data_IF_885525534005
#
_entry.id   IF_885525534005
#
_cell.length_a   1.000
_cell.length_b   1.000
_cell.length_c   1.000
_cell.angle_alpha   90.00
_cell.angle_beta   90.00
_cell.angle_gamma   90.00
#
_symmetry.space_group_name_H-M   'P 1'
#
loop_
_entity.id
_entity.type
_entity.pdbx_description
1 polymer ?
#
# COMPACT_ATOMS: atom_id res chain seq x y z
N UNK A 1 10.73 -11.40 -24.13
CA UNK A 1 9.43 -11.39 -24.20
C UNK A 1 8.41 -10.33 -24.07
N UNK A 2 7.97 -9.87 -24.68
CA UNK A 2 7.12 -8.96 -24.82
C UNK A 2 5.72 -9.40 -24.10
N UNK A 3 5.14 -8.36 -23.10
CA UNK A 3 3.88 -8.69 -22.43
C UNK A 3 2.65 -8.45 -23.72
N UNK A 4 1.81 -10.02 -23.37
CA UNK A 4 0.66 -9.22 -24.46
C UNK A 4 0.04 -7.95 -23.71
N UNK A 5 -0.62 -6.88 -25.16
CA UNK A 5 -0.84 -5.47 -24.19
C UNK A 5 -2.55 -5.68 -23.62
N UNK A 6 -3.22 -6.92 -23.33
CA UNK A 6 -4.26 -7.35 -22.85
C UNK A 6 -4.78 -7.20 -21.56
N UNK A 7 -3.38 -7.42 -20.67
CA UNK A 7 -3.33 -7.58 -19.17
C UNK A 7 -3.37 -6.23 -18.21
N UNK A 8 -5.16 -6.31 -18.16
CA UNK A 8 -4.80 -4.71 -17.17
C UNK A 8 -4.91 -4.98 -15.59
N UNK A 9 -3.83 -4.64 -15.33
CA UNK A 9 -3.70 -4.81 -13.79
C UNK A 9 -3.81 -3.89 -12.76
N UNK A 10 -4.75 -4.07 -11.84
CA UNK A 10 -4.73 -3.07 -10.75
C UNK A 10 -4.98 -3.92 -9.39
N UNK A 11 -3.72 -3.44 -8.85
CA UNK A 11 -3.64 -3.60 -7.37
C UNK A 11 -3.97 -4.95 -6.95
N UNK A 12 -3.15 -6.17 -7.71
CA UNK A 12 -2.66 -7.55 -7.61
C UNK A 12 -3.61 -8.53 -8.37
N UNK A 13 -4.68 -7.99 -8.70
CA UNK A 13 -5.61 -8.62 -9.90
C UNK A 13 -5.56 -8.14 -11.34
N UNK A 14 -5.15 -9.69 -11.76
CA UNK A 14 -5.19 -8.99 -13.52
C UNK A 14 -6.76 -9.80 -14.45
N UNK A 15 -6.66 -9.40 -15.05
CA UNK A 15 -8.06 -9.77 -16.19
C UNK A 15 -7.05 -10.57 -17.34
N UNK A 16 -7.65 -11.57 -17.28
CA UNK A 16 -7.35 -12.67 -18.41
C UNK A 16 -7.99 -12.86 -19.35
N UNK A 17 -7.98 -13.45 -20.76
CA UNK A 17 -9.35 -14.01 -21.49
C UNK A 17 -10.28 -15.15 -20.82
N UNK A 18 -9.36 -15.73 -19.66
CA UNK A 18 -10.19 -16.90 -18.79
C UNK A 18 -10.98 -16.46 -18.31
N UNK A 19 -11.10 -15.03 -17.87
CA UNK A 19 -11.23 -14.39 -16.58
C UNK A 19 -10.64 -13.45 -15.69
N UNK A 20 -10.54 -13.81 -14.33
CA UNK A 20 -9.45 -13.06 -13.34
C UNK A 20 -8.46 -13.85 -12.63
N UNK A 21 -7.23 -12.93 -12.30
CA UNK A 21 -5.75 -13.88 -11.77
C UNK A 21 -5.78 -12.74 -10.77
N UNK A 22 -5.92 -13.49 -9.46
CA UNK A 22 -5.43 -12.75 -8.08
C UNK A 22 -3.31 -13.15 -8.59
N UNK A 23 -2.90 -12.77 -8.15
CA UNK A 23 -0.98 -12.76 -8.31
C UNK A 23 -0.94 -11.89 -6.74
N UNK A 24 -0.03 -12.47 -6.00
CA UNK A 24 0.63 -11.39 -4.80
C UNK A 24 1.77 -11.89 -4.56
N UNK A 25 3.07 -11.95 -4.95
CA UNK A 25 4.45 -12.09 -4.21
C UNK A 25 4.52 -11.57 -3.05
N UNK A 26 5.42 -11.98 -2.07
CA UNK A 26 5.60 -11.54 -0.85
C UNK A 26 7.00 -12.18 -0.54
N UNK A 27 7.81 -11.52 -0.68
CA UNK A 27 8.99 -12.15 -0.66
C UNK A 27 9.63 -12.72 -1.63
N UNK A 28 9.65 -14.32 -1.19
CA UNK A 28 10.47 -15.31 -2.40
C UNK A 28 9.18 -16.15 -2.89
N UNK A 29 8.22 -16.21 -2.11
CA UNK A 29 7.29 -17.11 -2.56
C UNK A 29 5.62 -15.60 -3.27
N UNK A 30 5.24 -16.43 -4.45
CA UNK A 30 4.26 -16.20 -5.22
C UNK A 30 2.61 -17.15 -4.77
N UNK A 31 1.84 -15.98 -4.30
CA UNK A 31 0.51 -16.70 -3.95
C UNK A 31 -0.17 -16.15 -5.03
N UNK A 32 -0.64 -17.16 -6.41
CA UNK A 32 -1.76 -17.00 -7.41
C UNK A 32 -2.65 -18.16 -7.47
N UNK A 33 -3.87 -17.19 -8.10
CA UNK A 33 -5.26 -18.41 -8.02
C UNK A 33 -5.97 -17.51 -9.40
N UNK A 34 -6.73 -18.34 -10.02
CA UNK A 34 -7.09 -17.77 -11.29
C UNK A 34 -8.36 -18.27 -10.91
N UNK A 35 -9.43 -16.77 -11.43
CA UNK A 35 -11.41 -17.31 -11.14
C UNK A 35 -11.74 -17.85 -12.55
N UNK A 36 -12.01 -18.32 -13.07
CA UNK A 36 -12.56 -18.84 -14.24
C UNK A 36 -13.66 -17.92 -14.96
N UNK A 37 -14.13 -17.62 -15.90
CA UNK A 37 -15.12 -16.66 -16.21
C UNK A 37 -15.55 -15.34 -15.83
N UNK A 38 -15.95 -14.01 -16.79
CA UNK A 38 -16.12 -12.57 -16.37
C UNK A 38 -17.56 -12.28 -15.91
N UNK A 39 -17.84 -13.52 -14.84
CA UNK A 39 -19.22 -13.04 -14.61
C UNK A 39 -19.05 -11.71 -13.30
N UNK A 40 -19.57 -11.34 -12.61
CA UNK A 40 -19.76 -10.36 -10.84
C UNK A 40 -19.54 -10.89 -10.39
N UNK A 41 -19.94 -12.30 -9.98
CA UNK A 41 -19.28 -13.33 -8.83
C UNK A 41 -18.02 -13.51 -9.07
N UNK A 42 -17.54 -13.88 -10.09
CA UNK A 42 -15.93 -14.12 -10.07
C UNK A 42 -15.43 -13.06 -10.00
N UNK A 43 -15.60 -11.86 -9.92
CA UNK A 43 -14.73 -10.78 -10.09
C UNK A 43 -14.97 -10.59 -8.57
N UNK A 44 -15.94 -10.47 -7.48
CA UNK A 44 -16.18 -10.55 -6.42
C UNK A 44 -15.36 -11.64 -5.61
N UNK A 45 -15.32 -13.10 -5.89
CA UNK A 45 -14.67 -13.92 -5.13
C UNK A 45 -13.00 -13.83 -5.72
N UNK A 46 -12.53 -13.16 -6.74
CA UNK A 46 -10.87 -12.62 -7.01
C UNK A 46 -11.05 -11.65 -5.88
N UNK A 47 -11.88 -10.36 -5.66
CA UNK A 47 -11.35 -9.67 -5.10
C UNK A 47 -11.58 -9.86 -3.46
N UNK A 48 -12.50 -10.55 -2.91
CA UNK A 48 -12.40 -11.43 -1.53
C UNK A 48 -11.24 -12.30 -1.54
N UNK A 49 -10.66 -13.10 -2.20
CA UNK A 49 -9.31 -13.65 -2.03
C UNK A 49 -8.02 -12.53 -2.10
N UNK A 50 -8.43 -11.92 -2.87
CA UNK A 50 -7.37 -10.30 -3.02
C UNK A 50 -6.88 -9.81 -1.84
N UNK A 51 -7.96 -9.43 -1.03
CA UNK A 51 -8.05 -8.59 0.27
C UNK A 51 -8.06 -10.00 1.42
N UNK A 52 -8.12 -11.13 1.21
CA UNK A 52 -7.91 -11.90 2.29
C UNK A 52 -6.14 -12.22 2.38
N UNK A 53 -5.80 -12.46 1.02
CA UNK A 53 -3.96 -12.44 1.21
C UNK A 53 -3.73 -11.18 1.66
N UNK A 54 -4.14 -10.40 1.68
CA UNK A 54 -3.76 -8.48 2.19
C UNK A 54 -3.67 -8.92 3.42
N UNK A 55 -4.78 -9.42 3.79
CA UNK A 55 -4.87 -9.75 5.32
C UNK A 55 -4.15 -10.71 6.16
N UNK A 56 -3.37 -11.51 5.45
CA UNK A 56 -3.09 -13.08 6.12
C UNK A 56 -1.40 -13.13 5.72
N UNK A 57 -0.63 -12.44 4.66
CA UNK A 57 0.31 -12.22 4.42
C UNK A 57 0.97 -10.86 4.92
N UNK A 58 2.11 -11.04 5.74
CA UNK A 58 2.85 -10.03 6.24
C UNK A 58 2.63 -8.65 4.74
N UNK A 59 3.30 -7.41 5.66
CA UNK A 59 3.26 -6.05 5.08
C UNK A 59 4.21 -6.71 4.23
N UNK A 60 4.55 -6.44 3.14
CA UNK A 60 5.84 -6.15 2.39
C UNK A 60 6.33 -5.26 2.22
N UNK A 61 6.95 -4.37 3.34
CA UNK A 61 7.51 -3.34 4.03
C UNK A 61 7.09 -3.40 5.84
N UNK A 62 7.12 -4.27 6.58
CA UNK A 62 7.42 -3.94 7.84
C UNK A 62 7.85 -2.24 8.13
N UNK A 63 6.52 -1.70 8.08
CA UNK A 63 6.57 -0.22 8.47
C UNK A 63 6.96 0.15 9.91
N UNK A 64 8.25 -0.25 10.62
CA UNK A 64 8.46 -0.43 11.84
C UNK A 64 8.03 1.09 12.75
N UNK A 65 7.45 1.36 13.10
CA UNK A 65 6.72 2.98 13.45
C UNK A 65 7.14 2.96 15.31
N UNK A 66 7.94 3.68 16.39
CA UNK A 66 8.15 3.28 17.17
C UNK A 66 7.03 3.61 17.76
N UNK A 67 6.34 2.78 19.17
CA UNK A 67 5.30 2.70 19.65
C UNK A 67 5.07 4.56 20.64
N UNK A 68 6.66 5.11 20.38
CA UNK A 68 6.26 6.54 21.10
C UNK A 68 5.43 7.24 20.57
N UNK A 69 5.59 7.27 19.04
CA UNK A 69 4.95 8.33 18.10
C UNK A 69 3.58 7.64 17.77
N UNK A 70 3.53 6.39 17.79
CA UNK A 70 1.91 5.91 17.89
C UNK A 70 1.13 6.29 18.77
N UNK A 71 1.61 6.18 20.29
CA UNK A 71 1.32 7.09 21.65
C UNK A 71 0.93 8.58 21.64
N UNK A 72 1.55 9.30 20.70
CA UNK A 72 1.98 10.71 20.65
C UNK A 72 0.85 11.24 20.00
N UNK A 73 -0.13 10.03 18.95
CA UNK A 73 -0.79 10.83 17.95
C UNK A 73 -2.54 9.56 18.24
N UNK A 74 -2.53 8.82 19.80
CA UNK A 74 -3.09 8.12 20.55
C UNK A 74 -3.58 7.09 18.87
N UNK A 75 -2.98 6.67 18.17
CA UNK A 75 -2.81 5.74 17.31
C UNK A 75 -2.32 3.99 17.70
N UNK A 76 -3.76 3.29 17.14
CA UNK A 76 -3.48 2.22 17.61
C UNK A 76 -2.57 1.16 16.78
N UNK A 77 -2.25 1.89 15.35
CA UNK A 77 -1.75 1.23 14.16
C UNK A 77 -1.19 1.93 13.23
N UNK A 78 0.06 1.47 13.12
CA UNK A 78 0.92 2.70 11.89
C UNK A 78 -0.08 2.90 10.72
N UNK A 79 0.20 4.20 10.22
CA UNK A 79 -0.44 4.58 9.27
C UNK A 79 -0.43 4.43 7.86
N UNK A 80 -1.50 3.87 7.26
CA UNK A 80 -1.03 2.83 5.83
C UNK A 80 -0.61 4.04 5.00
N UNK A 81 0.48 3.73 4.14
CA UNK A 81 1.20 4.60 2.83
C UNK A 81 2.23 5.77 3.34
N UNK A 82 2.59 5.96 5.00
CA UNK A 82 3.78 6.70 5.30
C UNK A 82 4.86 5.88 6.18
N UNK A 83 5.83 5.83 5.27
CA UNK A 83 6.45 4.67 5.30
C UNK A 83 8.14 5.81 6.15
N UNK A 84 8.77 5.07 7.02
CA UNK A 84 9.84 5.64 8.02
C UNK A 84 10.83 5.37 7.24
N UNK A 85 12.11 5.87 6.94
CA UNK A 85 13.12 6.06 6.85
C UNK A 85 13.97 6.33 8.19
N UNK A 86 14.61 5.35 9.07
CA UNK A 86 15.28 5.95 10.16
C UNK A 86 16.42 6.65 9.95
N UNK A 87 17.47 6.07 8.83
CA UNK A 87 18.93 6.18 8.32
C UNK A 87 18.75 7.31 7.90
N UNK A 88 17.90 7.80 7.34
CA UNK A 88 17.87 9.15 6.25
C UNK A 88 16.77 9.92 7.43
N UNK A 89 16.65 10.17 8.37
CA UNK A 89 16.03 10.85 9.17
C UNK A 89 14.02 11.31 8.57
N UNK A 90 13.61 10.45 7.58
CA UNK A 90 12.74 11.31 7.43
C UNK A 90 11.32 10.32 6.70
N UNK A 91 10.24 10.68 7.37
CA UNK A 91 8.96 10.14 6.34
C UNK A 91 8.72 10.08 5.25
N UNK A 92 8.27 9.34 4.16
CA UNK A 92 7.55 8.91 2.97
C UNK A 92 6.72 9.12 2.86
N UNK A 93 5.64 9.62 2.02
CA UNK A 93 3.94 9.37 1.78
C UNK A 93 3.95 9.58 0.39
N UNK A 94 3.66 8.39 -0.32
CA UNK A 94 3.38 8.45 -2.06
C UNK A 94 1.60 8.53 -1.97
N UNK A 95 1.45 9.06 -2.64
CA UNK A 95 0.08 9.94 -3.29
C UNK A 95 -0.32 9.85 -4.77
N UNK A 96 -1.11 9.99 -5.22
CA UNK A 96 -1.83 10.47 -6.39
C UNK A 96 -1.87 11.79 -6.68
N UNK A 97 -0.94 12.29 -7.54
CA UNK A 97 -1.58 13.73 -8.10
C UNK A 97 -3.38 14.13 -8.50
N UNK A 98 -3.22 15.21 -9.14
CA UNK A 98 -4.53 15.85 -9.81
C UNK A 98 -4.41 14.77 -11.04
N UNK A 99 -2.77 15.49 -11.95
CA UNK A 99 -2.57 14.42 -13.15
C UNK A 99 -2.60 12.72 -13.28
N UNK A 100 -2.87 11.95 -11.90
CA UNK A 100 -3.11 10.98 -11.58
C UNK A 100 -1.71 10.27 -11.70
N UNK A 101 -0.61 10.51 -11.58
CA UNK A 101 0.40 10.42 -11.85
C UNK A 101 1.06 10.08 -10.04
N UNK A 102 1.77 9.36 -9.35
CA UNK A 102 2.42 9.00 -8.61
C UNK A 102 3.68 9.96 -8.61
N UNK A 103 2.96 10.31 -7.02
CA UNK A 103 4.00 11.29 -6.33
C UNK A 103 4.71 11.13 -5.28
N UNK A 104 5.76 11.44 -4.55
CA UNK A 104 6.33 11.19 -3.36
C UNK A 104 6.24 12.81 -2.18
N UNK A 105 6.07 12.75 -1.44
CA UNK A 105 6.79 13.69 -0.52
C UNK A 105 7.11 13.19 0.75
N UNK A 106 8.44 14.15 1.33
CA UNK A 106 9.42 13.72 2.18
C UNK A 106 9.05 14.64 3.26
N UNK A 107 9.04 14.21 4.48
CA UNK A 107 9.04 14.77 5.75
C UNK A 107 10.16 14.31 6.94
N UNK A 108 11.44 15.30 6.68
CA UNK A 108 12.62 14.66 7.40
C UNK A 108 12.19 15.83 8.89
N UNK A 109 12.94 15.14 9.88
CA UNK A 109 13.50 15.60 11.04
C UNK A 109 14.83 15.51 11.81
N UNK A 110 15.15 16.26 12.60
CA UNK A 110 16.78 16.55 12.85
C UNK A 110 16.61 15.59 14.33
N UNK A 111 15.82 16.20 15.12
CA UNK A 111 15.64 15.33 16.39
C UNK A 111 14.83 14.76 16.78
N UNK A 112 14.15 14.34 17.98
CA UNK A 112 13.45 13.35 18.59
C UNK A 112 11.93 13.91 18.42
N UNK A 113 12.04 15.27 18.94
CA UNK A 113 10.65 15.81 18.97
C UNK A 113 10.19 16.28 17.94
N UNK A 114 11.34 16.66 16.91
CA UNK A 114 10.82 17.20 15.51
C UNK A 114 10.38 15.48 14.47
N UNK A 115 10.72 14.35 15.08
CA UNK A 115 10.29 13.26 14.54
C UNK A 115 9.19 12.83 14.77
N UNK A 116 8.44 13.28 15.69
CA UNK A 116 6.97 13.63 16.21
C UNK A 116 6.58 14.52 15.16
N UNK A 117 6.61 15.62 15.22
CA UNK A 117 5.93 16.83 14.18
C UNK A 117 6.51 16.24 12.52
N UNK A 118 7.39 15.46 12.50
CA UNK A 118 7.32 14.93 10.72
C UNK A 118 6.32 14.24 10.64
N UNK A 119 6.12 12.66 11.19
CA UNK A 119 5.28 12.35 11.62
C UNK A 119 3.55 12.44 11.31
N UNK A 120 3.35 13.68 12.01
CA UNK A 120 2.41 14.39 12.03
C UNK A 120 2.30 15.07 10.95
N UNK A 121 2.76 15.54 10.29
CA UNK A 121 2.70 16.26 9.36
C UNK A 121 2.47 15.30 8.04
N UNK A 122 2.90 14.11 7.68
CA UNK A 122 2.96 12.98 7.01
C UNK A 122 1.25 12.59 6.88
N UNK A 123 1.27 12.24 8.59
CA UNK A 123 -0.48 11.53 8.90
C UNK A 123 -1.30 12.35 8.35
N UNK A 124 -1.04 14.11 8.19
CA UNK A 124 -2.01 14.88 8.03
C UNK A 124 -2.51 15.25 6.52
N UNK A 125 -0.93 15.16 6.07
CA UNK A 125 -0.55 14.92 4.47
C UNK A 125 -1.86 13.88 4.23
N UNK A 126 -1.52 12.54 4.64
CA UNK A 126 -1.71 11.72 4.26
C UNK A 126 -3.21 11.21 4.28
N UNK A 127 -4.20 11.97 5.01
CA UNK A 127 -5.42 11.97 5.27
C UNK A 127 -6.35 12.87 4.84
N UNK A 128 -5.37 14.03 4.17
CA UNK A 128 -5.71 15.13 2.83
C UNK A 128 -5.76 14.27 1.92
N UNK A 129 -4.76 13.56 1.11
CA UNK A 129 -4.47 12.69 -0.07
C UNK A 129 -5.54 11.79 -0.19
N UNK A 130 -6.72 11.49 0.97
CA UNK A 130 -7.59 10.25 0.78
C UNK A 130 -9.10 10.80 0.64
N UNK A 131 -8.88 12.17 1.14
CA UNK A 131 -9.73 12.78 1.03
C UNK A 131 -10.48 13.75 -0.42
N UNK A 132 -9.80 13.65 -0.77
CA UNK A 132 -9.45 14.12 -2.19
C UNK A 132 -9.64 13.18 -3.16
#
# INVERSE_FOLDING_TARGET
MKRPRAFQEFRNLRVLPSGYQVSVTRGKMEFSKHFAGHSTKSLQAAMRYRDQLRRELPDKRKNIIPRRLLAALNLKRPTVGVFRHPKRCMYQVTYRGRDGRLRTRTFSWTDREAEIDAYVAAVKFRKQCLAR
#
